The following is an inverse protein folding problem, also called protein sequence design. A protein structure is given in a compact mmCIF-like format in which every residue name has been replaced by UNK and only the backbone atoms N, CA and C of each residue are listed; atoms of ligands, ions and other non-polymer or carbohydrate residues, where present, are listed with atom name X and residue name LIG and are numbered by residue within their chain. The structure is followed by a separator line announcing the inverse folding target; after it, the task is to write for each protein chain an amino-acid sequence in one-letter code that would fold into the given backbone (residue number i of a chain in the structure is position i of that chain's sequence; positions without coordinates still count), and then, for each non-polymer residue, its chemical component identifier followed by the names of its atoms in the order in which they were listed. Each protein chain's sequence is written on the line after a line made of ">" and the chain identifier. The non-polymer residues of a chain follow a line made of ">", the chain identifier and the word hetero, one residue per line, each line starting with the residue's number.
data_IF_730096100551
#
_entry.id   IF_730096100551
#
_cell.length_a   1.000
_cell.length_b   1.000
_cell.length_c   1.000
_cell.angle_alpha   90.00
_cell.angle_beta   90.00
_cell.angle_gamma   90.00
#
_symmetry.space_group_name_H-M   'P 1'
#
loop_
_entity.id
_entity.type
_entity.pdbx_description
1 polymer ?
#
# COMPACT_ATOMS: atom_id res chain seq x y z
N UNK A 1 -39.51 -76.63 78.18
CA UNK A 1 -38.93 -75.56 78.75
C UNK A 1 -37.87 -75.39 77.38
N UNK A 2 -38.15 -74.56 76.68
CA UNK A 2 -37.33 -74.07 75.42
C UNK A 2 -35.99 -73.23 74.99
N UNK A 3 -35.04 -73.99 74.35
CA UNK A 3 -33.85 -73.73 74.11
C UNK A 3 -33.47 -72.30 73.54
N UNK A 4 -32.72 -70.81 74.05
CA UNK A 4 -32.72 -69.81 73.68
C UNK A 4 -31.55 -69.86 72.38
N UNK A 5 -31.79 -69.24 71.08
CA UNK A 5 -31.06 -69.28 70.08
C UNK A 5 -30.34 -68.09 69.57
N UNK A 6 -29.14 -67.79 70.06
CA UNK A 6 -28.20 -66.70 69.65
C UNK A 6 -27.78 -66.29 67.97
N UNK A 7 -28.35 -65.64 67.79
CA UNK A 7 -27.75 -65.01 66.05
C UNK A 7 -27.90 -63.71 66.34
N UNK A 8 -26.95 -62.81 65.87
CA UNK A 8 -27.18 -61.50 65.54
C UNK A 8 -27.54 -60.95 64.06
N UNK A 9 -28.68 -60.54 63.30
CA UNK A 9 -28.85 -60.20 62.14
C UNK A 9 -27.11 -59.33 61.82
N UNK A 10 -26.80 -59.46 60.45
CA UNK A 10 -25.91 -58.93 60.24
C UNK A 10 -26.60 -57.59 59.43
N UNK A 11 -25.87 -56.43 59.25
CA UNK A 11 -25.89 -54.82 59.24
C UNK A 11 -26.17 -54.96 57.67
N UNK A 12 -26.94 -54.03 57.02
CA UNK A 12 -27.62 -53.80 55.80
C UNK A 12 -26.61 -53.06 55.12
N UNK A 13 -25.83 -53.14 54.72
CA UNK A 13 -24.66 -51.93 53.79
C UNK A 13 -25.40 -51.86 53.04
N UNK A 14 -26.43 -50.67 53.01
CA UNK A 14 -26.52 -49.93 51.48
C UNK A 14 -25.94 -49.29 51.56
N UNK A 15 -24.75 -49.73 50.69
CA UNK A 15 -24.21 -47.88 49.93
C UNK A 15 -24.42 -48.07 49.39
N UNK A 16 -24.76 -45.97 48.79
CA UNK A 16 -25.55 -45.99 47.87
C UNK A 16 -24.51 -45.49 46.70
N UNK A 17 -24.44 -46.87 46.21
CA UNK A 17 -23.56 -47.15 44.80
C UNK A 17 -24.34 -46.18 43.59
N UNK A 18 -24.81 -45.91 43.54
CA UNK A 18 -25.45 -45.44 42.42
C UNK A 18 -25.15 -43.91 42.50
N UNK A 19 -24.89 -43.18 43.56
CA UNK A 19 -24.80 -41.46 43.65
C UNK A 19 -22.88 -41.25 43.04
N UNK A 20 -22.35 -41.99 43.68
CA UNK A 20 -21.09 -42.11 43.42
C UNK A 20 -20.76 -42.79 42.03
N UNK A 21 -21.47 -43.37 41.57
CA UNK A 21 -21.17 -44.01 39.89
C UNK A 21 -21.83 -42.64 39.34
N UNK A 22 -22.57 -41.60 39.46
CA UNK A 22 -23.58 -40.66 38.66
C UNK A 22 -22.33 -39.37 38.81
N UNK A 23 -22.01 -39.10 39.94
CA UNK A 23 -21.05 -37.87 40.13
C UNK A 23 -20.03 -37.93 39.41
N UNK A 24 -19.26 -39.04 39.06
CA UNK A 24 -18.29 -39.56 38.69
C UNK A 24 -17.98 -39.51 37.14
N UNK A 25 -19.21 -40.20 36.49
CA UNK A 25 -19.79 -40.23 35.62
C UNK A 25 -19.97 -38.81 34.84
N UNK A 26 -20.39 -37.77 35.68
CA UNK A 26 -20.80 -36.46 35.41
C UNK A 26 -19.56 -35.41 35.39
N UNK A 27 -18.02 -35.87 36.22
CA UNK A 27 -17.31 -35.28 36.21
C UNK A 27 -16.41 -35.49 35.03
N UNK A 28 -16.03 -37.03 34.31
CA UNK A 28 -15.90 -37.08 33.25
C UNK A 28 -16.46 -36.98 32.11
N UNK A 29 -17.73 -36.62 32.06
CA UNK A 29 -18.48 -36.47 30.87
C UNK A 29 -18.37 -34.79 30.39
N UNK A 30 -18.40 -33.92 31.90
CA UNK A 30 -17.98 -32.73 32.12
C UNK A 30 -16.43 -32.03 31.81
N UNK A 31 -15.69 -33.24 32.07
CA UNK A 31 -14.00 -32.63 31.75
C UNK A 31 -13.83 -33.20 29.79
N UNK A 32 -14.67 -34.00 29.48
CA UNK A 32 -14.56 -34.39 28.34
C UNK A 32 -15.40 -33.29 27.77
N UNK A 33 -16.26 -32.95 27.91
CA UNK A 33 -17.46 -30.97 27.08
C UNK A 33 -16.00 -30.28 27.24
N UNK A 34 -15.49 -29.57 28.49
CA UNK A 34 -14.61 -28.74 28.44
C UNK A 34 -13.44 -29.11 27.59
N UNK A 35 -12.69 -30.15 27.66
CA UNK A 35 -11.75 -30.79 26.81
C UNK A 35 -11.99 -30.15 24.96
N UNK A 36 -13.48 -30.63 24.76
CA UNK A 36 -13.84 -30.53 23.29
C UNK A 36 -14.10 -29.23 23.04
N UNK A 37 -14.69 -27.99 24.11
CA UNK A 37 -14.51 -26.80 23.85
C UNK A 37 -13.39 -26.10 23.90
N UNK A 38 -12.21 -26.70 24.91
CA UNK A 38 -10.91 -26.06 24.47
C UNK A 38 -10.03 -26.18 23.23
N UNK A 39 -10.55 -27.54 22.87
CA UNK A 39 -9.51 -27.87 21.23
C UNK A 39 -10.48 -26.87 20.26
N UNK A 40 -11.84 -26.76 20.16
CA UNK A 40 -12.35 -26.10 19.33
C UNK A 40 -12.33 -24.62 19.58
N UNK A 41 -12.06 -23.60 20.58
CA UNK A 41 -11.34 -22.84 20.93
C UNK A 41 -9.87 -22.97 20.00
N UNK A 42 -8.76 -23.84 20.40
CA UNK A 42 -7.40 -23.99 19.73
C UNK A 42 -7.51 -23.82 18.75
N UNK A 43 -8.72 -24.56 17.84
CA UNK A 43 -8.98 -24.62 16.38
C UNK A 43 -9.40 -23.30 15.43
N UNK A 44 -10.15 -22.79 16.73
CA UNK A 44 -10.70 -21.40 15.79
C UNK A 44 -9.60 -20.25 16.10
N UNK A 45 -8.60 -20.08 16.90
CA UNK A 45 -7.66 -19.81 17.20
C UNK A 45 -6.55 -19.37 16.12
N UNK A 46 -6.12 -20.59 15.88
CA UNK A 46 -5.79 -20.63 15.05
C UNK A 46 -5.79 -20.34 13.19
N UNK A 47 -7.11 -20.89 13.17
CA UNK A 47 -7.74 -20.34 12.29
C UNK A 47 -8.27 -18.76 11.80
N UNK A 48 -8.29 -17.93 12.84
CA UNK A 48 -8.33 -16.74 12.75
C UNK A 48 -7.44 -15.89 12.67
N UNK A 49 -6.23 -16.56 13.57
CA UNK A 49 -4.86 -16.06 13.26
C UNK A 49 -3.94 -15.79 12.00
N UNK A 50 -4.37 -16.98 11.26
CA UNK A 50 -4.41 -17.58 9.77
C UNK A 50 -4.93 -16.51 9.01
N UNK A 51 -6.01 -16.10 9.13
CA UNK A 51 -6.74 -15.09 8.57
C UNK A 51 -5.98 -13.42 8.67
N UNK A 52 -6.26 -13.55 9.96
CA UNK A 52 -5.68 -12.07 10.54
C UNK A 52 -3.67 -11.88 10.10
N UNK A 53 -2.99 -13.20 9.79
CA UNK A 53 -1.51 -13.03 9.27
C UNK A 53 -1.87 -12.42 7.68
N UNK A 54 -2.99 -13.02 6.54
CA UNK A 54 -3.44 -12.49 5.40
C UNK A 54 -3.63 -11.59 4.96
N UNK A 55 -4.24 -10.74 6.73
CA UNK A 55 -5.04 -9.51 6.16
C UNK A 55 -3.81 -7.92 6.53
N UNK A 56 -2.89 -8.84 7.18
CA UNK A 56 -1.86 -7.79 7.87
C UNK A 56 -1.17 -7.57 6.38
N UNK A 57 -0.32 -8.76 6.17
CA UNK A 57 0.50 -8.83 4.99
C UNK A 57 0.23 -8.22 3.82
N UNK A 58 -1.74 -8.53 3.39
CA UNK A 58 -2.07 -7.80 2.29
C UNK A 58 -1.94 -6.27 2.24
N UNK A 59 -2.99 -5.83 3.60
CA UNK A 59 -3.21 -4.48 3.90
C UNK A 59 -1.88 -3.20 4.68
N UNK A 60 -1.15 -4.12 5.58
CA UNK A 60 -0.03 -3.46 5.91
C UNK A 60 1.10 -3.39 5.11
N UNK A 61 1.67 -3.84 3.82
CA UNK A 61 2.56 -3.66 3.22
C UNK A 61 2.27 -2.75 2.15
N UNK A 62 2.79 -1.44 2.56
CA UNK A 62 3.35 -0.25 1.63
C UNK A 62 4.16 -0.15 0.76
N UNK A 63 3.60 -0.20 -0.62
CA UNK A 63 3.98 -0.19 -1.89
C UNK A 63 4.69 1.26 -2.59
N UNK A 64 5.40 1.76 -2.50
CA UNK A 64 5.87 2.79 -3.58
C UNK A 64 4.70 3.53 -4.36
N UNK A 65 4.13 4.45 -4.38
CA UNK A 65 3.46 4.87 -5.65
C UNK A 65 4.21 4.70 -7.05
N UNK A 66 3.48 5.13 -8.38
CA UNK A 66 4.19 5.07 -9.47
C UNK A 66 4.05 6.34 -9.88
N UNK A 67 4.67 6.96 -10.72
CA UNK A 67 4.98 8.16 -11.61
C UNK A 67 4.67 7.81 -13.14
N UNK A 68 3.94 8.17 -14.28
CA UNK A 68 4.08 8.21 -15.45
C UNK A 68 3.57 9.66 -15.98
N UNK A 69 4.56 10.18 -17.11
CA UNK A 69 4.29 11.23 -18.07
C UNK A 69 3.84 10.69 -19.60
N UNK A 70 2.24 11.16 -19.59
CA UNK A 70 1.94 10.97 -20.69
C UNK A 70 1.40 12.01 -21.56
N UNK A 71 0.79 12.43 -22.82
CA UNK A 71 0.78 13.43 -23.69
C UNK A 71 1.26 14.69 -23.72
N UNK A 72 2.16 14.41 -23.81
CA UNK A 72 3.31 15.48 -23.53
C UNK A 72 3.24 16.11 -25.34
N UNK A 73 3.05 18.06 -25.19
CA UNK A 73 3.05 18.24 -26.29
C UNK A 73 3.74 19.48 -26.44
N UNK A 74 4.49 19.96 -27.54
CA UNK A 74 5.23 21.17 -27.61
C UNK A 74 5.10 22.32 -28.62
N UNK A 75 5.06 23.11 -28.63
CA UNK A 75 4.62 24.52 -29.18
C UNK A 75 6.00 25.19 -29.23
N UNK A 76 5.81 25.25 -30.32
CA UNK A 76 7.25 26.57 -30.80
C UNK A 76 7.10 27.84 -30.89
N UNK A 77 7.05 28.59 -30.28
CA UNK A 77 6.43 30.40 -30.69
C UNK A 77 7.28 31.36 -31.00
N UNK A 78 8.00 30.48 -31.36
CA UNK A 78 9.20 31.21 -32.34
C UNK A 78 10.00 31.99 -31.10
N UNK A 79 10.95 32.81 -31.85
CA UNK A 79 12.38 33.47 -30.94
C UNK A 79 13.30 32.43 -29.83
N UNK A 80 12.79 31.03 -30.34
CA UNK A 80 13.53 30.36 -29.25
C UNK A 80 12.54 29.97 -27.46
N UNK A 81 11.48 30.26 -28.01
CA UNK A 81 10.20 29.89 -26.80
C UNK A 81 9.77 29.04 -26.85
N UNK A 82 9.55 28.15 -26.41
CA UNK A 82 9.14 26.64 -26.45
C UNK A 82 7.72 26.53 -25.57
N UNK A 83 6.68 26.41 -25.48
CA UNK A 83 5.79 26.19 -24.76
C UNK A 83 5.64 24.69 -24.89
N UNK A 84 6.03 23.81 -23.38
CA UNK A 84 5.46 22.79 -22.91
C UNK A 84 4.94 22.49 -22.03
N UNK A 85 3.89 21.06 -22.26
CA UNK A 85 2.90 20.74 -21.22
C UNK A 85 2.89 19.36 -21.35
N UNK A 86 2.05 18.93 -20.30
CA UNK A 86 2.31 17.13 -20.12
C UNK A 86 1.30 16.84 -18.97
N UNK A 87 1.08 15.60 -19.38
CA UNK A 87 0.22 14.84 -17.85
C UNK A 87 0.46 14.34 -17.28
N UNK A 88 0.73 14.16 -16.02
CA UNK A 88 1.68 13.60 -15.10
C UNK A 88 0.85 12.59 -13.91
N UNK A 89 0.67 11.06 -14.61
CA UNK A 89 0.06 10.18 -13.52
C UNK A 89 0.55 9.49 -12.49
N UNK A 90 -0.04 10.02 -11.01
CA UNK A 90 0.46 9.64 -10.19
C UNK A 90 -0.52 8.34 -9.66
N UNK A 91 0.21 7.40 -9.60
CA UNK A 91 -0.66 6.20 -8.90
C UNK A 91 -0.55 5.66 -7.83
N UNK A 92 -1.02 5.44 -6.66
CA UNK A 92 -1.69 4.89 -5.80
C UNK A 92 -1.49 3.36 -5.68
N UNK A 93 -0.47 2.86 -5.30
CA UNK A 93 -0.84 1.08 -5.44
C UNK A 93 -1.39 0.46 -3.89
N UNK A 94 -1.22 1.63 -2.95
CA UNK A 94 -1.48 1.28 -1.47
C UNK A 94 -3.00 1.16 -1.46
N UNK A 95 -3.44 0.44 -0.14
CA UNK A 95 -5.11 -0.01 0.12
C UNK A 95 -5.21 1.49 0.98
N UNK A 96 -4.43 2.72 1.56
CA UNK A 96 -4.23 3.81 1.73
C UNK A 96 -4.05 5.13 0.92
N UNK A 97 -4.64 6.19 1.79
CA UNK A 97 -4.18 7.44 1.37
C UNK A 97 -2.90 7.62 0.85
N UNK A 98 -2.69 8.28 -0.08
CA UNK A 98 -0.87 9.10 0.08
C UNK A 98 -1.23 10.23 -0.47
N UNK A 99 -0.41 11.16 0.51
CA UNK A 99 -0.30 12.82 0.69
C UNK A 99 0.90 12.76 0.05
N UNK A 100 1.07 13.84 -0.98
CA UNK A 100 2.59 14.35 -1.11
C UNK A 100 2.65 15.71 -1.45
N UNK A 101 3.74 16.37 -1.16
CA UNK A 101 4.18 17.81 -0.87
C UNK A 101 4.70 18.46 -2.40
N UNK A 102 4.25 19.56 -2.54
CA UNK A 102 4.58 20.29 -3.88
C UNK A 102 5.90 20.20 -3.81
N UNK A 103 6.43 19.41 -5.49
CA UNK A 103 7.49 19.25 -6.15
C UNK A 103 7.53 19.67 -7.49
N UNK A 104 9.18 20.68 -6.69
CA UNK A 104 9.63 21.07 -8.29
C UNK A 104 10.36 20.45 -9.12
N UNK A 105 10.05 19.86 -10.48
CA UNK A 105 10.74 19.65 -11.67
C UNK A 105 11.68 20.45 -12.55
N UNK A 106 12.45 19.81 -13.03
CA UNK A 106 13.46 20.81 -13.78
C UNK A 106 13.50 20.06 -15.23
N UNK A 107 13.43 20.61 -16.13
CA UNK A 107 13.95 20.23 -17.45
C UNK A 107 15.42 20.50 -17.46
N UNK A 108 16.32 19.78 -18.12
CA UNK A 108 17.67 20.45 -18.39
C UNK A 108 18.26 19.60 -19.85
N UNK A 109 18.87 20.22 -20.42
CA UNK A 109 19.46 19.99 -21.32
C UNK A 109 20.24 18.62 -21.20
N UNK A 110 21.28 17.88 -22.11
CA UNK A 110 21.88 17.04 -22.25
C UNK A 110 23.50 17.67 -21.72
N UNK A 111 24.02 19.00 -21.50
CA UNK A 111 24.51 19.75 -21.02
C UNK A 111 24.54 19.83 -19.97
N UNK A 112 23.64 19.92 -18.77
CA UNK A 112 23.00 19.80 -17.76
C UNK A 112 22.76 21.15 -17.43
N UNK A 113 22.42 21.76 -18.42
CA UNK A 113 21.90 23.63 -18.75
C UNK A 113 20.43 23.30 -18.28
N UNK A 114 19.49 23.98 -17.08
CA UNK A 114 18.03 24.30 -17.02
C UNK A 114 17.66 24.90 -17.86
N UNK A 115 16.70 24.33 -18.67
CA UNK A 115 15.44 25.41 -19.73
C UNK A 115 14.49 25.46 -19.08
N UNK A 116 13.80 24.56 -17.83
CA UNK A 116 12.52 24.76 -17.52
C UNK A 116 12.46 23.77 -16.24
N UNK A 117 11.26 24.85 -15.50
CA UNK A 117 11.15 24.00 -14.64
C UNK A 117 9.04 24.19 -14.48
N UNK A 118 8.72 23.08 -13.56
CA UNK A 118 7.58 22.90 -13.54
C UNK A 118 6.75 22.54 -12.23
N UNK A 119 6.07 23.13 -11.06
CA UNK A 119 5.24 22.57 -10.28
C UNK A 119 4.18 21.78 -10.54
N UNK A 120 4.25 20.47 -9.21
CA UNK A 120 3.29 19.69 -9.12
C UNK A 120 3.12 19.92 -7.98
N UNK A 121 1.39 20.36 -7.91
CA UNK A 121 1.00 20.67 -6.66
C UNK A 121 0.80 19.61 -5.50
N UNK A 122 1.10 20.39 -4.50
CA UNK A 122 0.80 18.96 -3.26
C UNK A 122 -0.73 18.08 -3.48
N UNK A 123 -0.67 17.48 -2.98
CA UNK A 123 -2.16 16.76 -2.45
C UNK A 123 -2.28 15.17 -1.84
N UNK A 124 -3.38 14.73 -2.61
CA UNK A 124 -3.32 13.54 -2.01
C UNK A 124 -4.55 12.80 -3.17
N UNK A 125 -3.46 11.25 -3.18
CA UNK A 125 -4.12 10.78 -4.31
C UNK A 125 -4.64 9.15 -3.47
N UNK A 126 -6.03 9.11 -3.87
CA UNK A 126 -7.38 8.00 -2.69
C UNK A 126 -6.60 6.52 -3.26
N UNK A 127 -7.06 5.76 -2.20
CA UNK A 127 -6.62 4.44 -2.20
C UNK A 127 -6.70 3.77 -3.65
N UNK A 128 -6.10 3.03 -3.71
CA UNK A 128 -5.66 2.35 -5.28
C UNK A 128 -6.44 3.17 -6.38
N UNK A 129 -6.19 4.28 -6.16
CA UNK A 129 -6.34 5.26 -7.62
C UNK A 129 -5.47 5.89 -7.95
N UNK A 130 -5.40 6.41 -9.42
CA UNK A 130 -4.63 7.30 -10.13
C UNK A 130 -5.29 9.15 -10.09
N UNK A 131 -4.04 9.79 -9.50
CA UNK A 131 -4.56 11.26 -9.93
C UNK A 131 -3.66 11.93 -11.27
N UNK A 132 -4.22 12.59 -12.01
CA UNK A 132 -4.17 12.96 -12.87
C UNK A 132 -3.33 14.70 -12.52
N UNK A 133 -3.01 15.16 -12.97
CA UNK A 133 -1.68 16.62 -12.83
C UNK A 133 -1.51 17.12 -14.29
N UNK A 134 -2.03 18.13 -14.57
CA UNK A 134 -1.46 18.93 -15.75
C UNK A 134 -0.43 19.85 -15.58
N UNK A 135 0.64 19.78 -16.42
CA UNK A 135 2.12 20.27 -16.02
C UNK A 135 2.01 21.52 -16.99
N UNK A 136 2.49 22.53 -17.37
CA UNK A 136 2.69 23.05 -18.00
C UNK A 136 4.29 24.54 -18.01
N UNK A 137 4.41 24.66 -18.62
CA UNK A 137 6.05 25.22 -18.63
C UNK A 137 6.33 25.73 -20.00
N UNK A 138 7.01 27.07 -19.75
CA UNK A 138 7.54 28.30 -20.81
C UNK A 138 9.12 28.22 -21.06
N UNK A 139 9.50 27.30 -21.86
CA UNK A 139 10.57 26.93 -22.17
C UNK A 139 11.57 28.32 -22.79
N UNK A 140 12.52 28.53 -22.39
CA UNK A 140 13.44 29.56 -22.78
C UNK A 140 14.69 29.37 -23.66
N UNK A 141 14.86 28.64 -24.18
CA UNK A 141 16.02 28.49 -24.93
C UNK A 141 17.29 29.49 -24.80
N UNK A 142 18.40 29.18 -24.62
CA UNK A 142 19.80 29.95 -24.42
C UNK A 142 20.19 30.13 -25.91
N UNK A 143 20.56 31.40 -25.84
CA UNK A 143 20.99 31.90 -27.21
C UNK A 143 21.82 31.08 -28.60
N UNK A 144 22.64 30.34 -27.52
CA UNK A 144 23.17 29.17 -28.47
C UNK A 144 22.73 27.74 -28.89
N UNK A 145 21.25 27.72 -28.26
CA UNK A 145 20.52 26.97 -28.98
C UNK A 145 19.33 26.61 -29.47
N UNK A 146 19.59 28.75 -30.25
CA UNK A 146 18.29 28.76 -30.55
C UNK A 146 18.15 28.67 -32.23
N UNK A 147 19.25 27.74 -32.47
CA UNK A 147 18.98 27.34 -33.86
C UNK A 147 17.33 26.59 -33.73
N UNK A 148 16.53 27.37 -34.22
CA UNK A 148 14.91 26.49 -34.51
C UNK A 148 15.11 25.36 -35.15
N UNK A 149 15.81 24.50 -35.81
CA UNK A 149 16.13 23.41 -36.96
C UNK A 149 16.82 22.54 -35.64
N UNK A 150 16.28 21.38 -35.41
CA UNK A 150 17.12 20.15 -34.72
C UNK A 150 16.62 19.43 -33.63
N UNK A 151 17.38 18.77 -33.34
CA UNK A 151 16.57 17.77 -32.57
C UNK A 151 17.27 18.16 -30.87
N UNK A 152 16.91 18.70 -29.78
CA UNK A 152 17.30 19.19 -28.81
C UNK A 152 17.39 17.48 -27.73
N UNK A 153 17.83 16.97 -27.29
CA UNK A 153 17.85 15.95 -26.15
C UNK A 153 17.62 16.97 -24.71
N UNK A 154 16.74 16.47 -24.08
CA UNK A 154 16.15 17.00 -22.66
C UNK A 154 16.17 16.07 -22.20
N UNK A 155 16.51 15.86 -20.39
CA UNK A 155 15.88 15.24 -19.36
C UNK A 155 15.52 16.04 -18.63
N UNK A 156 14.35 15.24 -17.97
CA UNK A 156 13.65 15.77 -16.94
C UNK A 156 13.36 15.37 -15.74
N UNK A 157 13.55 15.70 -14.58
CA UNK A 157 13.51 15.02 -13.20
C UNK A 157 12.94 15.64 -12.54
N UNK A 158 12.16 15.30 -11.24
CA UNK A 158 11.35 15.60 -10.24
C UNK A 158 11.67 14.96 -8.82
N UNK A 159 11.86 14.99 -7.83
CA UNK A 159 11.81 14.44 -6.50
C UNK A 159 10.26 14.63 -6.10
N UNK A 160 9.87 13.86 -5.78
CA UNK A 160 8.41 13.43 -4.96
C UNK A 160 8.54 12.95 -3.70
N UNK A 161 8.27 13.98 -2.81
CA UNK A 161 8.20 13.60 -1.30
C UNK A 161 6.69 13.00 -0.73
N UNK A 162 6.68 12.23 -0.10
CA UNK A 162 5.27 11.49 0.25
C UNK A 162 4.82 10.46 1.17
N UNK A 163 3.89 10.58 1.59
CA UNK A 163 3.41 9.57 2.77
C UNK A 163 2.36 8.70 3.26
N UNK A 164 1.66 7.77 2.92
CA UNK A 164 1.02 6.72 3.03
C UNK A 164 0.54 6.74 4.38
N UNK A 165 -0.42 7.45 4.63
CA UNK A 165 -1.74 7.51 6.27
C UNK A 165 -2.02 5.71 5.90
N UNK A 166 -1.99 5.29 7.29
CA UNK A 166 -2.35 3.88 7.42
C UNK A 166 -3.07 4.39 8.85
N UNK A 167 -4.37 3.95 8.87
CA UNK A 167 -5.46 4.23 9.88
C UNK A 167 -5.31 5.52 10.35
N UNK A 168 -5.06 6.80 9.62
CA UNK A 168 -5.24 7.70 9.85
C UNK A 168 -4.17 8.48 10.87
N UNK A 169 -4.02 7.20 11.41
CA UNK A 169 -2.48 7.57 12.59
C UNK A 169 -0.77 7.27 12.09
N UNK A 170 -0.80 6.28 11.86
CA UNK A 170 0.77 6.17 11.12
C UNK A 170 1.04 6.40 9.44
N UNK A 171 2.44 7.10 9.77
CA UNK A 171 2.48 7.81 8.80
C UNK A 171 4.05 7.57 7.94
N UNK A 172 3.82 6.59 6.99
CA UNK A 172 4.84 5.90 6.00
C UNK A 172 5.86 7.06 4.89
N UNK A 173 6.73 7.29 4.91
CA UNK A 173 7.73 8.03 3.79
C UNK A 173 7.68 6.96 2.86
N UNK A 174 7.32 7.23 1.81
CA UNK A 174 7.21 6.65 0.42
C UNK A 174 7.62 8.18 -0.80
N UNK A 175 8.93 8.30 -1.15
CA UNK A 175 9.11 9.06 -1.76
C UNK A 175 9.29 8.42 -3.32
N UNK A 176 9.33 9.41 -4.32
CA UNK A 176 9.08 9.12 -5.59
C UNK A 176 10.08 10.34 -6.55
N UNK A 177 10.85 9.16 -7.51
CA UNK A 177 11.72 10.36 -8.60
C UNK A 177 10.67 9.56 -9.32
N UNK A 178 11.13 10.69 -10.69
CA UNK A 178 10.89 10.69 -12.39
C UNK A 178 11.54 11.33 -13.13
N UNK A 179 12.32 10.27 -13.76
CA UNK A 179 13.62 10.83 -14.19
C UNK A 179 12.95 10.34 -15.93
N UNK A 180 12.88 11.09 -16.72
CA UNK A 180 12.50 10.83 -18.28
C UNK A 180 13.60 11.29 -19.19
N UNK A 181 14.02 10.77 -20.19
CA UNK A 181 14.46 11.25 -20.94
C UNK A 181 14.01 11.51 -22.24
N UNK A 182 14.30 12.57 -22.88
CA UNK A 182 13.24 12.89 -24.28
C UNK A 182 14.03 13.51 -25.29
N UNK A 183 13.29 13.48 -26.95
CA UNK A 183 14.56 14.38 -27.77
C UNK A 183 13.25 15.40 -28.34
N UNK A 184 13.27 16.18 -28.29
CA UNK A 184 12.53 17.85 -28.76
C UNK A 184 12.61 17.81 -29.76
N UNK A 185 12.17 17.73 -30.93
CA UNK A 185 12.46 18.20 -32.73
C UNK A 185 11.59 19.23 -32.84
N UNK A 186 12.79 20.75 -32.63
CA UNK A 186 12.47 21.70 -32.50
C UNK A 186 11.49 22.23 -34.46
N UNK A 187 11.80 21.40 -34.82
CA UNK A 187 11.25 21.70 -36.27
C UNK A 187 10.04 21.33 -36.71
N UNK A 188 9.52 19.77 -36.18
CA UNK A 188 7.88 19.46 -36.24
C UNK A 188 6.87 19.78 -34.50
N UNK A 189 8.18 20.52 -33.97
CA UNK A 189 7.70 20.28 -32.28
C UNK A 189 6.60 19.61 -31.89
N UNK A 190 7.61 18.04 -31.94
CA UNK A 190 7.49 16.78 -31.25
C UNK A 190 8.55 16.39 -30.51
N UNK A 191 7.99 15.31 -29.56
CA UNK A 191 8.85 14.57 -28.87
C UNK A 191 9.02 13.18 -29.78
N UNK A 192 10.60 12.78 -29.54
CA UNK A 192 10.89 11.32 -29.80
C UNK A 192 11.43 10.87 -28.70
N UNK A 193 11.91 9.52 -29.10
CA UNK A 193 12.29 8.93 -28.11
C UNK A 193 12.45 8.80 -26.28
N UNK A 194 11.02 8.77 -25.74
CA UNK A 194 10.48 9.28 -24.55
C UNK A 194 11.00 8.23 -23.50
N UNK A 195 11.83 7.93 -22.92
CA UNK A 195 11.88 7.00 -21.64
C UNK A 195 11.46 7.53 -20.46
N UNK A 196 11.37 6.92 -19.62
CA UNK A 196 11.20 7.34 -18.06
C UNK A 196 10.92 6.05 -17.34
N UNK A 197 11.96 6.61 -16.15
CA UNK A 197 12.03 5.32 -14.93
C UNK A 197 11.30 5.45 -13.90
#
# INVERSE_FOLDING_TARGET
>A
MASDQKYPLAPSNIMPRSDAEFATNNFQSNNQRRKKKLRSIFLLTIFLSGIILLFSFTFLRIKSPKIRIENIRITNDGDGRINFSAQVFLRNRNFWRYNYDSTLGTINTAEGTTIGRFVIPDGEVRRRSTKKVYVMENIILPSRLNNTSGILPVTSEAKMRGKVKVFRVFRWEKNVDLSCTMSINLTISAIQDLDCQ
#
